data_IF_540086983051
#
_entry.id   IF_540086983051
#
_cell.length_a   1.000
_cell.length_b   1.000
_cell.length_c   1.000
_cell.angle_alpha   90.00
_cell.angle_beta   90.00
_cell.angle_gamma   90.00
#
_symmetry.space_group_name_H-M   'P 1'
#
loop_
_entity.id
_entity.type
_entity.pdbx_description
1 polymer ?
#
# COMPACT_ATOMS: atom_id res chain seq x y z
N UNK A 1 52.45 4.42 -6.54
CA UNK A 1 52.46 5.46 -7.58
C UNK A 1 52.86 4.91 -9.13
N UNK A 2 52.36 4.21 -9.61
CA UNK A 2 52.79 3.24 -10.65
C UNK A 2 51.06 3.00 -11.47
N UNK A 3 49.91 2.96 -11.03
CA UNK A 3 48.83 3.40 -11.35
C UNK A 3 48.20 4.60 -11.96
N UNK A 4 49.07 5.84 -11.21
CA UNK A 4 48.38 6.70 -11.26
C UNK A 4 49.22 7.49 -12.75
N UNK A 5 50.16 7.13 -12.85
CA UNK A 5 51.27 7.41 -14.12
C UNK A 5 50.62 6.79 -15.28
N UNK A 6 50.08 5.30 -15.27
CA UNK A 6 49.39 4.54 -16.40
C UNK A 6 48.49 5.17 -16.28
N UNK A 7 47.33 5.91 -15.87
CA UNK A 7 45.99 6.36 -15.80
C UNK A 7 45.80 7.57 -16.08
N UNK A 8 47.29 8.58 -16.17
CA UNK A 8 47.58 9.90 -16.87
C UNK A 8 48.18 9.39 -18.24
N UNK A 9 48.86 8.65 -18.33
CA UNK A 9 49.23 8.41 -19.50
C UNK A 9 48.36 8.07 -21.04
N UNK A 10 47.22 6.95 -20.13
CA UNK A 10 46.49 6.69 -20.66
C UNK A 10 45.47 7.79 -21.01
N UNK A 11 45.06 8.86 -20.16
CA UNK A 11 44.15 10.05 -20.54
C UNK A 11 44.49 11.02 -21.29
N UNK A 12 45.80 11.07 -21.22
CA UNK A 12 46.72 11.73 -22.45
C UNK A 12 46.72 11.36 -24.13
N UNK A 13 46.88 10.04 -23.69
CA UNK A 13 46.71 9.87 -25.37
C UNK A 13 45.09 9.91 -25.85
N UNK A 14 44.46 9.13 -25.09
CA UNK A 14 42.65 9.82 -25.33
C UNK A 14 42.43 11.08 -25.55
N UNK A 15 43.22 11.99 -24.96
CA UNK A 15 43.16 13.48 -25.32
C UNK A 15 43.68 13.87 -26.69
N UNK A 16 44.60 13.70 -27.47
CA UNK A 16 45.33 13.26 -28.10
C UNK A 16 44.74 13.52 -29.94
N UNK A 17 44.05 12.07 -29.53
CA UNK A 17 43.32 11.89 -30.95
C UNK A 17 41.76 12.41 -30.88
N UNK A 18 41.63 13.35 -31.67
CA UNK A 18 40.03 13.68 -31.25
C UNK A 18 38.84 12.40 -31.63
N UNK A 19 38.38 11.49 -30.98
CA UNK A 19 37.74 10.84 -31.08
C UNK A 19 36.87 11.19 -31.74
N UNK A 20 36.28 10.34 -33.13
CA UNK A 20 34.94 10.32 -33.38
C UNK A 20 34.23 9.63 -32.46
N UNK A 21 33.85 10.60 -31.92
CA UNK A 21 32.98 9.66 -30.50
C UNK A 21 31.96 9.54 -30.58
N UNK A 22 31.34 8.00 -30.32
CA UNK A 22 30.21 7.39 -29.87
C UNK A 22 29.07 8.34 -29.69
N UNK A 23 28.29 8.33 -30.96
CA UNK A 23 27.04 9.53 -30.24
C UNK A 23 26.73 9.31 -29.13
N UNK A 24 26.75 10.94 -28.16
CA UNK A 24 26.38 10.79 -26.79
C UNK A 24 24.85 10.20 -26.31
N UNK A 25 23.99 10.56 -27.70
CA UNK A 25 22.52 9.50 -27.81
C UNK A 25 23.04 8.06 -27.44
N UNK A 26 23.63 7.50 -28.10
CA UNK A 26 24.15 5.54 -28.17
C UNK A 26 24.47 5.63 -26.61
N UNK A 27 25.27 6.09 -26.30
CA UNK A 27 25.04 5.90 -24.68
C UNK A 27 24.42 5.80 -24.27
N UNK A 28 23.35 6.84 -23.97
CA UNK A 28 22.13 7.25 -23.50
C UNK A 28 21.00 6.36 -23.33
N UNK A 29 21.18 5.72 -24.61
CA UNK A 29 20.21 4.63 -25.57
C UNK A 29 20.66 3.49 -24.81
N UNK A 30 21.79 2.88 -24.45
CA UNK A 30 22.47 1.66 -24.11
C UNK A 30 21.90 1.50 -22.23
N UNK A 31 22.42 3.14 -22.21
CA UNK A 31 21.83 2.98 -20.47
C UNK A 31 20.44 2.68 -19.92
N UNK A 32 19.36 3.23 -21.10
CA UNK A 32 17.85 2.68 -21.11
C UNK A 32 17.54 1.45 -21.28
N UNK A 33 18.78 0.82 -22.12
CA UNK A 33 18.66 -0.85 -22.33
C UNK A 33 18.33 -0.86 -23.82
N UNK A 34 18.09 0.05 -24.27
CA UNK A 34 18.28 -0.41 -26.15
C UNK A 34 19.01 -0.58 -26.97
N UNK A 35 18.94 -1.80 -27.62
CA UNK A 35 20.28 -1.82 -28.79
C UNK A 35 20.51 -0.77 -29.28
N UNK A 36 21.84 -0.93 -28.87
CA UNK A 36 23.28 -0.14 -29.76
C UNK A 36 22.44 -0.18 -31.67
N UNK A 37 22.78 0.99 -32.05
CA UNK A 37 22.33 1.16 -33.99
C UNK A 37 23.70 1.28 -34.25
N UNK A 38 24.70 2.10 -33.41
CA UNK A 38 26.17 2.17 -34.63
C UNK A 38 27.03 1.04 -33.48
N UNK A 39 27.67 0.01 -34.52
CA UNK A 39 28.95 -1.07 -34.28
C UNK A 39 29.93 -0.06 -34.04
N UNK A 40 30.27 -0.14 -32.80
CA UNK A 40 31.97 0.27 -32.54
C UNK A 40 32.84 -0.57 -33.23
N UNK A 41 33.55 0.50 -34.07
CA UNK A 41 34.89 -0.03 -35.41
C UNK A 41 36.54 0.17 -34.17
N UNK A 42 36.56 0.96 -33.28
CA UNK A 42 38.00 1.15 -32.81
C UNK A 42 37.71 0.52 -31.37
N UNK A 43 39.15 0.04 -31.17
CA UNK A 43 39.46 -0.88 -29.22
C UNK A 43 39.59 -0.01 -28.46
N UNK A 44 40.07 0.77 -28.71
CA UNK A 44 39.71 2.34 -27.71
C UNK A 44 38.84 2.76 -27.03
N UNK A 45 37.64 2.82 -28.37
CA UNK A 45 35.98 3.18 -27.90
C UNK A 45 35.67 1.83 -26.91
N UNK A 46 36.28 0.61 -27.41
CA UNK A 46 35.93 -0.77 -26.39
C UNK A 46 35.96 -0.75 -24.86
N UNK A 47 37.38 -0.17 -24.96
CA UNK A 47 37.62 0.13 -23.66
C UNK A 47 36.50 0.84 -22.78
N UNK A 48 36.31 1.95 -23.31
CA UNK A 48 35.94 2.83 -22.40
C UNK A 48 33.73 2.52 -22.53
N UNK A 49 33.77 1.69 -23.21
CA UNK A 49 32.03 1.84 -23.85
C UNK A 49 31.99 0.08 -22.41
N UNK A 50 33.18 -0.61 -22.51
CA UNK A 50 32.57 -2.04 -21.25
C UNK A 50 32.36 -1.60 -20.61
N UNK A 51 33.20 -0.76 -19.29
CA UNK A 51 32.90 0.13 -18.14
C UNK A 51 31.58 0.49 -18.02
N UNK A 52 31.06 1.38 -18.78
CA UNK A 52 29.94 1.88 -19.09
C UNK A 52 28.67 0.98 -19.00
N UNK A 53 28.81 0.07 -19.96
CA UNK A 53 27.89 -1.22 -20.17
C UNK A 53 27.69 -1.95 -18.63
N UNK A 54 28.92 -2.06 -18.12
CA UNK A 54 29.09 -2.58 -16.53
C UNK A 54 28.18 -1.79 -15.61
N UNK A 55 28.56 -0.64 -15.56
CA UNK A 55 27.89 0.31 -14.69
C UNK A 55 26.15 0.39 -14.83
N UNK A 56 25.88 0.45 -16.42
CA UNK A 56 24.24 0.49 -16.28
C UNK A 56 23.79 -0.58 -16.18
N UNK A 57 24.39 -1.56 -15.85
CA UNK A 57 23.89 -3.08 -15.94
C UNK A 57 23.71 -3.19 -14.70
N UNK A 58 24.36 -2.93 -13.86
CA UNK A 58 24.68 -3.14 -12.07
C UNK A 58 23.74 -1.87 -11.52
N UNK A 59 23.85 -0.64 -12.22
CA UNK A 59 22.48 0.44 -11.34
C UNK A 59 21.09 -0.12 -12.22
N UNK A 60 21.27 -0.54 -13.00
CA UNK A 60 19.57 -0.97 -13.16
C UNK A 60 19.11 -2.41 -12.55
N UNK A 61 20.41 -3.27 -12.15
CA UNK A 61 20.22 -4.54 -11.31
C UNK A 61 20.13 -3.75 -10.13
N UNK A 62 20.42 -2.83 -9.05
CA UNK A 62 20.13 -2.40 -7.75
C UNK A 62 19.31 -1.78 -8.14
N UNK A 63 18.78 -1.23 -8.86
CA UNK A 63 17.20 -0.30 -8.83
C UNK A 63 16.14 -0.78 -8.80
N UNK A 64 15.77 -2.04 -9.45
CA UNK A 64 14.93 -3.24 -10.02
C UNK A 64 14.58 -3.58 -8.52
N UNK A 65 16.13 -4.16 -7.89
CA UNK A 65 16.06 -4.74 -6.25
C UNK A 65 15.64 -4.06 -5.68
N UNK A 66 16.12 -3.05 -5.45
CA UNK A 66 15.45 -1.71 -4.54
C UNK A 66 14.03 -1.16 -4.79
N UNK A 67 13.40 -1.52 -6.40
CA UNK A 67 11.99 -1.21 -6.03
C UNK A 67 11.22 -2.35 -6.01
N UNK A 68 11.92 -3.80 -5.85
CA UNK A 68 11.21 -5.11 -5.74
C UNK A 68 10.96 -4.90 -4.33
N UNK A 69 12.30 -4.17 -3.70
CA UNK A 69 12.01 -4.46 -2.01
C UNK A 69 10.97 -3.68 -1.34
N UNK A 70 10.97 -2.22 -1.92
CA UNK A 70 9.95 -1.09 -1.86
C UNK A 70 8.84 -1.66 -1.93
N UNK A 71 8.14 -2.91 -2.57
CA UNK A 71 7.34 -2.68 -3.43
C UNK A 71 6.41 -4.02 -2.38
N UNK A 72 7.59 -4.74 -1.93
CA UNK A 72 7.40 -6.31 -1.41
C UNK A 72 7.32 -5.69 0.26
N UNK A 73 7.75 -5.11 0.78
CA UNK A 73 8.00 -4.75 2.44
C UNK A 73 6.64 -3.62 2.62
N UNK A 74 6.22 -2.88 1.53
CA UNK A 74 4.76 -2.05 2.27
C UNK A 74 5.27 -1.00 3.42
N UNK A 75 6.88 -0.14 2.71
CA UNK A 75 6.92 0.99 4.06
C UNK A 75 6.39 1.48 4.15
N UNK A 76 4.85 1.51 3.74
CA UNK A 76 3.58 2.82 4.66
C UNK A 76 3.43 1.34 5.67
N UNK A 77 3.96 1.72 7.06
CA UNK A 77 3.41 1.29 8.56
C UNK A 77 2.45 -0.61 7.94
N UNK A 78 3.18 -1.40 8.81
CA UNK A 78 2.28 -2.77 8.86
C UNK A 78 1.35 -2.15 10.04
N UNK A 79 -0.13 -2.64 9.25
CA UNK A 79 -1.43 -2.08 10.37
C UNK A 79 -0.74 -3.42 11.41
N UNK A 80 -1.19 -2.78 12.37
CA UNK A 80 -0.68 -3.62 13.89
C UNK A 80 -1.78 -5.00 13.46
N UNK A 81 -1.33 -6.16 13.76
CA UNK A 81 -1.87 -7.61 13.58
C UNK A 81 -2.78 -7.80 14.94
N UNK A 82 -2.23 -7.27 16.18
CA UNK A 82 -2.13 -7.84 17.08
C UNK A 82 -2.86 -6.25 18.45
N UNK A 83 -4.06 -6.97 19.24
CA UNK A 83 -4.76 -5.42 19.53
C UNK A 83 -2.93 -4.78 20.29
N UNK A 84 -2.54 -5.37 21.07
CA UNK A 84 -1.76 -5.12 22.34
C UNK A 84 -0.46 -4.49 21.09
N UNK A 85 0.17 -4.81 20.19
CA UNK A 85 0.58 -3.92 19.32
C UNK A 85 0.14 -2.46 18.92
N UNK A 86 -1.37 -2.61 18.35
CA UNK A 86 -1.71 -1.59 18.17
C UNK A 86 -1.69 -0.42 19.21
N UNK A 87 -1.89 -1.22 20.81
CA UNK A 87 -1.66 -0.09 22.11
C UNK A 87 -0.27 0.46 22.29
N UNK A 88 0.91 -0.61 21.62
CA UNK A 88 2.31 0.13 21.75
C UNK A 88 2.92 0.93 21.04
N UNK A 89 2.05 0.86 19.79
CA UNK A 89 2.16 1.85 18.65
C UNK A 89 0.92 3.49 19.43
N UNK A 90 0.54 3.31 20.23
CA UNK A 90 0.09 4.37 21.14
C UNK A 90 -1.82 5.28 19.86
N UNK A 91 -1.88 4.02 19.89
CA UNK A 91 -3.61 3.78 19.37
C UNK A 91 -4.18 3.97 20.39
N UNK A 92 -5.57 4.51 20.33
CA UNK A 92 -6.45 5.00 21.23
C UNK A 92 -7.74 3.99 21.22
N UNK A 93 -7.91 3.54 21.78
CA UNK A 93 -9.08 2.28 21.80
C UNK A 93 -10.58 3.51 22.01
N UNK A 94 -11.45 3.29 20.94
CA UNK A 94 -12.60 4.11 21.37
C UNK A 94 -14.05 3.02 21.38
N UNK A 95 -14.66 2.48 21.72
CA UNK A 95 -15.58 1.75 22.36
C UNK A 95 -16.85 2.42 23.19
N UNK A 96 -18.08 1.51 22.30
CA UNK A 96 -19.63 2.25 22.77
C UNK A 96 -19.82 1.59 24.56
N UNK A 97 -20.27 2.31 25.50
CA UNK A 97 -20.97 2.13 26.58
C UNK A 97 -20.83 0.50 27.29
N UNK A 98 -22.05 -0.10 26.14
CA UNK A 98 -22.52 -1.62 26.15
C UNK A 98 -21.60 -2.25 25.79
N UNK A 99 -20.30 -2.20 25.04
CA UNK A 99 -18.93 -3.24 24.52
C UNK A 99 -18.08 -2.57 25.68
N UNK A 100 -18.15 -1.57 26.35
CA UNK A 100 -16.98 -1.46 27.35
C UNK A 100 -17.28 -2.80 28.39
N UNK A 101 -18.63 -2.41 29.00
CA UNK A 101 -19.23 -3.38 29.77
C UNK A 101 -18.54 -5.09 29.93
N UNK A 102 -18.82 -5.10 28.25
CA UNK A 102 -18.61 -6.73 28.43
C UNK A 102 -17.01 -6.61 27.89
N UNK A 103 -16.07 -5.64 27.61
CA UNK A 103 -14.62 -6.22 27.59
C UNK A 103 -13.80 -5.15 28.76
N UNK A 104 -14.43 -4.47 29.10
CA UNK A 104 -13.44 -4.01 30.68
C UNK A 104 -13.03 -5.37 31.57
N UNK A 105 -13.39 -6.30 31.59
CA UNK A 105 -12.49 -7.45 32.46
C UNK A 105 -11.07 -8.40 31.62
N UNK A 106 -11.17 -8.04 30.57
CA UNK A 106 -9.82 -8.44 29.64
C UNK A 106 -9.27 -7.58 30.61
N UNK A 107 -7.80 -8.46 30.93
CA UNK A 107 -6.69 -7.88 31.81
C UNK A 107 -6.27 -6.65 31.00
N UNK A 108 -5.92 -6.54 30.09
CA UNK A 108 -5.13 -5.37 29.40
C UNK A 108 -6.34 -4.00 29.03
N UNK A 109 -7.28 -4.45 29.32
CA UNK A 109 -8.45 -2.80 29.37
C UNK A 109 -8.46 -2.84 30.90
N UNK A 110 -8.29 -3.38 31.84
CA UNK A 110 -8.06 -3.86 33.27
C UNK A 110 -7.06 -2.41 34.18
N UNK A 111 -5.79 -3.16 33.55
CA UNK A 111 -4.80 -2.61 33.76
C UNK A 111 -4.72 -1.30 33.29
N UNK A 112 -4.95 0.16 34.11
CA UNK A 112 -4.48 0.62 34.17
C UNK A 112 -2.77 0.84 33.79
N UNK A 113 -2.41 0.80 32.29
CA UNK A 113 -0.60 0.55 32.66
C UNK A 113 -0.97 2.33 31.91
N UNK A 114 -0.26 3.41 32.90
CA UNK A 114 0.24 4.53 32.77
C UNK A 114 0.82 4.86 31.37
N UNK A 115 1.63 3.87 30.80
CA UNK A 115 1.76 3.89 29.46
C UNK A 115 0.69 3.77 28.44
N UNK A 116 -0.25 3.64 28.66
CA UNK A 116 -1.12 3.58 27.72
C UNK A 116 -2.30 4.69 27.64
N UNK A 117 -2.94 5.38 26.50
CA UNK A 117 -4.24 6.35 26.09
C UNK A 117 -5.35 5.75 26.99
N UNK A 118 -5.94 6.74 27.56
CA UNK A 118 -7.33 6.23 28.47
C UNK A 118 -8.19 5.76 26.93
N UNK A 119 -8.82 4.66 27.59
CA UNK A 119 -10.33 4.54 26.64
C UNK A 119 -10.85 5.72 26.26
N UNK A 120 -11.46 5.95 25.18
CA UNK A 120 -12.74 6.59 24.47
C UNK A 120 -14.22 5.80 24.93
N UNK A 121 -14.38 5.95 26.00
CA UNK A 121 -15.94 5.32 26.02
C UNK A 121 -16.92 6.60 25.47
N UNK A 122 -17.75 6.27 24.65
CA UNK A 122 -18.63 6.75 24.14
C UNK A 122 -20.08 6.47 24.89
N UNK A 123 -20.53 7.27 25.75
CA UNK A 123 -22.11 7.43 26.46
C UNK A 123 -23.19 7.33 25.34
N UNK A 124 -23.76 6.10 24.64
CA UNK A 124 -24.10 5.91 23.82
C UNK A 124 -24.80 4.61 24.03
N UNK A 125 -25.91 4.31 23.72
CA UNK A 125 -26.93 2.66 23.72
C UNK A 125 -26.50 2.73 22.02
N UNK A 126 -25.81 3.33 21.08
CA UNK A 126 -25.65 2.67 19.85
C UNK A 126 -24.89 2.55 19.40
N UNK A 127 -24.69 1.14 18.86
CA UNK A 127 -23.31 0.17 19.11
C UNK A 127 -22.53 0.81 17.67
N UNK A 128 -23.31 1.25 16.72
CA UNK A 128 -22.38 1.77 15.55
C UNK A 128 -21.75 3.44 15.91
N UNK A 129 -22.05 3.62 17.16
CA UNK A 129 -20.96 5.02 16.90
C UNK A 129 -19.84 5.51 17.30
N UNK A 130 -18.89 3.74 17.76
CA UNK A 130 -17.63 3.68 17.66
C UNK A 130 -16.95 3.90 15.85
N UNK A 131 -17.74 3.25 15.37
CA UNK A 131 -17.49 3.18 13.98
C UNK A 131 -17.63 5.45 13.30
N UNK A 132 -18.85 5.64 13.37
CA UNK A 132 -18.85 7.38 13.10
C UNK A 132 -18.14 7.56 13.84
N UNK A 133 -17.22 7.26 14.98
CA UNK A 133 -16.80 8.42 15.78
C UNK A 133 -14.79 8.24 14.55
N UNK A 134 -14.99 6.67 14.31
CA UNK A 134 -13.34 6.76 14.07
C UNK A 134 -13.64 7.53 11.86
N UNK A 135 -14.90 7.53 12.04
CA UNK A 135 -14.89 8.33 10.53
C UNK A 135 -14.75 9.71 10.54
N UNK A 136 -15.34 10.59 11.31
CA UNK A 136 -15.25 11.69 11.86
C UNK A 136 -13.59 11.86 12.45
N UNK A 137 -12.70 11.37 11.93
CA UNK A 137 -11.21 11.41 12.68
C UNK A 137 -10.46 10.53 12.13
N UNK A 138 -10.68 10.33 10.96
CA UNK A 138 -9.56 9.26 10.27
C UNK A 138 -7.94 9.69 9.93
N UNK A 139 -7.67 11.24 10.94
CA UNK A 139 -6.30 11.45 10.83
C UNK A 139 -6.25 11.31 12.11
N UNK A 140 -6.37 10.19 12.88
CA UNK A 140 -6.28 10.19 14.51
C UNK A 140 -5.69 8.66 14.52
N UNK A 141 -4.92 8.18 15.16
CA UNK A 141 -5.01 6.66 15.55
C UNK A 141 -5.50 6.30 16.36
N UNK A 142 -6.50 6.00 16.38
CA UNK A 142 -8.03 5.72 16.92
C UNK A 142 -8.18 4.36 16.11
N UNK A 143 -8.89 2.92 17.09
CA UNK A 143 -9.47 1.95 16.69
C UNK A 143 -10.29 1.59 17.43
N UNK A 144 -11.23 1.01 16.95
CA UNK A 144 -12.83 0.70 17.32
C UNK A 144 -12.85 -1.09 17.73
N UNK A 145 -13.72 -0.81 18.97
CA UNK A 145 -13.67 -2.54 19.45
C UNK A 145 -15.18 -2.52 19.90
N UNK A 146 -16.13 -3.67 18.82
CA UNK A 146 -17.58 -3.37 18.33
C UNK A 146 -17.52 -4.87 17.91
N UNK A 147 -18.62 -5.75 18.62
CA UNK A 147 -18.97 -7.01 17.62
C UNK A 147 -19.10 -7.03 16.46
N UNK A 148 -18.46 -8.46 15.85
CA UNK A 148 -18.39 -8.67 14.47
C UNK A 148 -19.86 -8.21 13.47
N UNK A 149 -21.00 -8.74 14.22
CA UNK A 149 -22.42 -9.00 13.06
C UNK A 149 -22.78 -7.45 12.90
N UNK A 150 -22.76 -6.66 14.14
CA UNK A 150 -23.04 -5.14 14.18
C UNK A 150 -21.83 -3.93 12.89
N UNK A 151 -20.87 -4.57 13.32
CA UNK A 151 -19.59 -3.83 12.15
C UNK A 151 -20.08 -4.63 10.47
N UNK A 152 -20.25 -5.68 10.45
CA UNK A 152 -20.66 -6.16 9.27
C UNK A 152 -22.41 -5.41 8.55
N UNK A 153 -22.72 -5.34 9.43
CA UNK A 153 -24.44 -4.77 9.27
C UNK A 153 -24.40 -3.10 9.03
N UNK A 154 -23.79 -2.88 9.49
CA UNK A 154 -22.98 -1.26 9.68
C UNK A 154 -22.05 -1.46 7.31
N UNK A 155 -21.82 -1.61 7.90
CA UNK A 155 -20.65 -1.74 6.40
C UNK A 155 -21.94 -2.24 5.23
N UNK A 156 -22.72 -3.21 5.58
CA UNK A 156 -23.91 -3.47 4.47
C UNK A 156 -24.71 -2.15 4.29
N UNK A 157 -25.50 -1.70 5.67
CA UNK A 157 -26.25 -0.49 5.19
C UNK A 157 -25.73 0.35 4.97
N UNK A 158 -24.53 1.00 5.18
CA UNK A 158 -24.04 2.13 4.76
C UNK A 158 -22.84 1.86 3.41
N UNK A 159 -22.80 1.26 2.82
CA UNK A 159 -22.59 0.56 1.84
C UNK A 159 -20.65 1.11 2.09
N UNK A 160 -20.47 1.04 3.23
CA UNK A 160 -18.68 1.30 3.56
C UNK A 160 -17.77 0.44 3.07
N UNK A 161 -17.99 -0.67 2.62
CA UNK A 161 -17.01 -1.82 2.01
C UNK A 161 -15.68 -1.86 2.22
N UNK A 162 -14.35 -2.13 2.98
CA UNK A 162 -13.34 -1.77 2.54
C UNK A 162 -12.77 -0.34 2.90
N UNK A 163 -13.48 0.44 3.65
CA UNK A 163 -13.18 1.97 3.93
C UNK A 163 -12.25 1.30 5.55
N UNK A 164 -12.53 0.16 6.56
CA UNK A 164 -11.61 -0.05 8.20
C UNK A 164 -11.21 -1.40 7.57
N UNK A 165 -9.78 -0.67 8.37
CA UNK A 165 -8.94 -2.03 8.37
C UNK A 165 -9.63 -2.96 10.04
N UNK A 166 -9.94 -4.35 9.67
CA UNK A 166 -10.05 -5.21 10.42
C UNK A 166 -9.15 -5.89 11.19
N UNK A 167 -8.72 -6.06 12.57
CA UNK A 167 -7.32 -6.75 13.07
C UNK A 167 -8.14 -8.37 12.93
N UNK A 168 -6.70 -9.03 12.55
CA UNK A 168 -7.29 -10.24 12.52
C UNK A 168 -7.53 -11.21 13.85
N UNK A 169 -7.49 -10.72 15.23
CA UNK A 169 -7.48 -10.78 15.95
C UNK A 169 -8.93 -10.83 16.71
N UNK A 170 -9.47 -12.04 17.39
CA UNK A 170 -11.02 -12.17 17.98
C UNK A 170 -10.21 -11.91 19.78
N UNK A 171 -11.21 -10.98 20.46
CA UNK A 171 -10.82 -10.39 21.75
C UNK A 171 -11.76 -10.84 22.40
N UNK A 172 -12.40 -11.23 22.32
CA UNK A 172 -13.56 -12.20 22.80
C UNK A 172 -15.16 -12.54 21.95
N UNK A 173 -15.46 -13.99 22.12
CA UNK A 173 -16.86 -14.86 21.23
C UNK A 173 -17.81 -15.02 22.16
N UNK A 174 -18.79 -13.47 22.01
CA UNK A 174 -19.96 -14.01 22.84
C UNK A 174 -20.92 -15.06 22.60
N UNK A 175 -21.41 -15.47 23.24
CA UNK A 175 -23.16 -16.22 22.56
C UNK A 175 -24.06 -15.64 23.21
N UNK A 176 -25.24 -15.53 22.17
CA UNK A 176 -26.50 -15.30 21.97
C UNK A 176 -27.16 -16.12 22.94
N UNK A 177 -27.88 -15.57 23.99
CA UNK A 177 -28.99 -16.57 24.53
C UNK A 177 -30.04 -15.60 25.05
N UNK A 178 -31.46 -16.70 25.08
CA UNK A 178 -32.33 -16.13 24.92
C UNK A 178 -32.63 -16.54 26.77
N UNK A 179 -33.10 -15.80 27.30
CA UNK A 179 -33.35 -15.81 29.31
C UNK A 179 -34.51 -15.58 29.37
N UNK A 180 -34.41 -16.02 30.20
CA UNK A 180 -36.23 -16.65 30.55
C UNK A 180 -36.49 -16.73 31.93
N UNK A 181 -37.76 -16.35 32.75
CA UNK A 181 -37.54 -16.58 34.35
C UNK A 181 -37.52 -17.77 34.64
N UNK A 182 -36.45 -17.51 35.79
CA UNK A 182 -36.38 -18.94 36.48
C UNK A 182 -37.35 -19.99 37.07
N UNK A 183 -37.21 -21.13 36.37
CA UNK A 183 -38.25 -22.35 36.28
C UNK A 183 -39.22 -21.97 35.67
N UNK A 184 -39.04 -21.68 34.54
CA UNK A 184 -40.20 -21.07 33.44
C UNK A 184 -39.98 -22.76 32.44
N UNK A 185 -41.36 -23.46 32.80
CA UNK A 185 -41.54 -24.29 31.97
C UNK A 185 -41.60 -24.23 30.35
N UNK A 186 -41.36 -23.10 30.07
CA UNK A 186 -41.11 -23.22 28.71
C UNK A 186 -39.35 -23.16 28.39
N UNK A 187 -39.15 -23.29 29.57
CA UNK A 187 -37.28 -23.28 28.78
C UNK A 187 -37.32 -24.89 28.06
N UNK A 188 -37.40 -25.92 28.33
CA UNK A 188 -37.27 -27.20 28.16
C UNK A 188 -37.71 -27.03 26.46
N UNK A 189 -38.86 -26.53 26.13
CA UNK A 189 -39.40 -26.57 25.21
C UNK A 189 -39.04 -25.87 24.23
N UNK A 190 -38.36 -24.37 24.37
CA UNK A 190 -37.89 -23.57 23.76
C UNK A 190 -36.36 -23.91 22.76
N UNK A 191 -35.79 -24.72 24.14
CA UNK A 191 -34.17 -25.30 23.99
C UNK A 191 -34.14 -26.27 22.97
N UNK A 192 -35.27 -27.35 22.99
CA UNK A 192 -35.70 -27.86 22.06
C UNK A 192 -36.06 -27.23 20.40
N UNK A 193 -36.74 -26.83 20.62
CA UNK A 193 -37.38 -26.10 19.24
C UNK A 193 -36.01 -25.01 18.91
N UNK A 194 -35.22 -24.53 19.36
CA UNK A 194 -34.07 -23.71 18.89
C UNK A 194 -32.88 -24.83 18.32
N UNK A 195 -32.96 -26.12 19.10
CA UNK A 195 -32.49 -27.02 18.32
C UNK A 195 -32.38 -27.99 16.93
N UNK A 196 -33.74 -27.79 17.25
CA UNK A 196 -34.58 -28.26 15.85
C UNK A 196 -34.74 -27.37 14.85
N UNK A 197 -34.86 -25.79 14.67
CA UNK A 197 -34.08 -24.93 13.84
C UNK A 197 -33.03 -25.18 13.78
N UNK A 198 -31.76 -25.14 14.22
CA UNK A 198 -30.29 -25.05 14.06
C UNK A 198 -30.27 -26.43 13.21
N UNK A 199 -31.18 -27.45 13.45
CA UNK A 199 -30.42 -28.68 12.70
C UNK A 199 -30.96 -28.93 11.36
N UNK A 200 -32.33 -27.92 11.37
CA UNK A 200 -32.79 -27.56 9.79
C UNK A 200 -31.82 -26.77 9.03
N UNK A 201 -30.89 -26.09 9.98
CA UNK A 201 -30.11 -24.79 9.00
C UNK A 201 -30.72 -23.52 8.35
N UNK A 202 -31.74 -23.24 9.67
CA UNK A 202 -32.45 -22.16 9.65
C UNK A 202 -31.97 -20.72 9.89
N UNK A 203 -30.67 -20.77 10.69
CA UNK A 203 -29.85 -20.21 11.22
C UNK A 203 -28.69 -19.52 10.02
N UNK A 204 -28.62 -21.18 9.29
CA UNK A 204 -27.46 -20.68 8.23
C UNK A 204 -28.41 -19.76 7.03
N UNK A 205 -29.59 -20.05 6.72
CA UNK A 205 -30.46 -19.55 5.81
C UNK A 205 -30.87 -18.19 5.92
N UNK A 206 -31.05 -17.63 7.87
CA UNK A 206 -31.22 -16.09 7.86
C UNK A 206 -29.73 -15.10 7.71
N UNK A 207 -29.19 -16.11 8.29
CA UNK A 207 -27.44 -15.49 7.87
C UNK A 207 -27.40 -14.97 6.51
N UNK A 208 -27.32 -15.91 5.74
CA UNK A 208 -27.20 -15.81 4.48
C UNK A 208 -28.26 -14.42 4.16
N UNK A 209 -29.47 -14.35 4.26
CA UNK A 209 -30.46 -13.47 4.06
C UNK A 209 -30.05 -11.84 4.52
N UNK A 210 -29.24 -12.42 5.74
CA UNK A 210 -29.32 -11.21 6.39
C UNK A 210 -27.91 -10.35 6.57
N UNK A 211 -27.00 -11.03 6.39
CA UNK A 211 -25.47 -11.24 6.54
C UNK A 211 -25.58 -11.27 5.40
N UNK A 212 -24.63 -10.39 4.46
CA UNK A 212 -23.84 -10.64 3.20
C UNK A 212 -22.42 -11.37 3.54
N UNK A 213 -22.22 -12.32 3.38
CA UNK A 213 -20.68 -13.15 4.07
C UNK A 213 -19.81 -12.51 2.60
N UNK A 214 -20.09 -12.19 1.46
CA UNK A 214 -19.17 -11.49 0.00
C UNK A 214 -18.45 -9.92 1.08
N UNK A 215 -18.82 -9.38 2.09
CA UNK A 215 -18.23 -8.27 2.82
C UNK A 215 -16.94 -9.00 3.57
N UNK A 216 -17.64 -9.96 4.26
CA UNK A 216 -16.40 -10.42 5.33
C UNK A 216 -15.37 -11.17 4.53
N UNK A 217 -15.57 -11.85 3.81
CA UNK A 217 -14.35 -12.74 2.33
C UNK A 217 -13.38 -11.66 1.48
N UNK A 218 -14.42 -10.55 1.33
CA UNK A 218 -13.32 -9.38 1.14
C UNK A 218 -12.86 -8.35 1.57
N UNK A 219 -13.27 -8.23 3.11
CA UNK A 219 -12.26 -8.04 4.26
C UNK A 219 -11.19 -8.69 4.64
N UNK A 220 -11.21 -10.13 4.29
CA UNK A 220 -10.10 -11.38 4.80
C UNK A 220 -9.31 -11.47 3.92
N UNK A 221 -9.49 -10.56 2.89
CA UNK A 221 -8.62 -11.28 1.49
C UNK A 221 -7.22 -9.96 2.05
N UNK A 222 -6.32 -10.22 2.35
CA UNK A 222 -5.00 -9.69 2.48
C UNK A 222 -4.60 -8.90 0.65
N UNK A 223 -5.20 -8.88 0.14
CA UNK A 223 -5.09 -7.88 -1.45
C UNK A 223 -3.59 -7.58 -0.90
N UNK A 224 -2.81 -8.73 -1.42
CA UNK A 224 -1.67 -8.12 -1.99
C UNK A 224 -1.47 -6.77 -3.15
N UNK A 225 -1.67 -5.25 -2.21
CA UNK A 225 -2.38 -4.35 -3.01
C UNK A 225 -1.12 -4.21 -4.96
N UNK A 226 -2.27 -5.40 -5.97
CA UNK A 226 -1.74 -5.43 -6.73
C UNK A 226 -1.52 -3.46 -7.26
N UNK A 227 -0.48 -3.50 -7.84
CA UNK A 227 -0.23 -1.95 -7.97
C UNK A 227 -1.36 -1.13 -9.01
N UNK A 228 -1.78 -0.42 -8.76
CA UNK A 228 -3.32 0.25 -9.49
C UNK A 228 -3.22 1.01 -10.72
N UNK A 229 -3.81 1.07 -11.40
CA UNK A 229 -3.36 2.12 -12.86
C UNK A 229 -3.53 3.59 -11.98
N UNK A 230 -3.71 3.87 -10.89
CA UNK A 230 -3.62 5.27 -10.10
C UNK A 230 -1.99 5.21 -9.69
N UNK A 231 -1.60 4.47 -9.43
CA UNK A 231 0.03 4.33 -8.92
C UNK A 231 1.03 4.66 -9.48
N UNK A 232 0.59 4.52 -11.15
CA UNK A 232 1.35 5.25 -12.26
C UNK A 232 1.26 6.11 -13.25
N UNK A 233 0.50 6.88 -12.77
CA UNK A 233 -0.10 7.74 -13.30
C UNK A 233 1.10 9.29 -13.18
N UNK A 234 2.14 9.12 -11.85
CA UNK A 234 3.05 9.93 -12.37
C UNK A 234 3.99 9.40 -13.53
N UNK A 235 4.19 8.01 -13.71
CA UNK A 235 5.12 7.39 -14.91
C UNK A 235 4.37 8.36 -16.36
N UNK A 236 3.11 8.47 -16.72
CA UNK A 236 2.24 9.10 -17.57
C UNK A 236 2.73 10.39 -17.47
N UNK A 237 2.21 11.01 -16.35
CA UNK A 237 2.68 12.72 -16.53
C UNK A 237 4.07 12.82 -17.16
N UNK A 238 5.48 11.98 -16.42
CA UNK A 238 6.79 12.20 -17.09
C UNK A 238 6.95 11.85 -18.61
N UNK A 239 6.40 11.17 -19.03
CA UNK A 239 6.28 10.28 -20.30
C UNK A 239 5.52 11.67 -21.17
N UNK A 240 4.39 12.21 -21.06
CA UNK A 240 3.25 12.83 -21.32
C UNK A 240 4.67 14.65 -21.46
N UNK A 241 5.19 14.98 -20.20
CA UNK A 241 6.40 16.04 -20.24
C UNK A 241 7.15 15.72 -21.25
N UNK A 242 7.58 14.67 -21.53
CA UNK A 242 9.19 14.46 -22.67
C UNK A 242 8.66 14.28 -23.92
N UNK A 243 7.39 14.31 -24.33
CA UNK A 243 7.01 13.93 -25.51
C UNK A 243 6.47 15.71 -26.05
N UNK A 244 5.95 16.33 -24.87
CA UNK A 244 5.54 17.66 -24.91
C UNK A 244 6.82 18.63 -25.34
N UNK A 245 8.05 18.09 -24.28
CA UNK A 245 9.39 18.99 -24.83
C UNK A 245 9.95 18.57 -26.28
N UNK A 246 9.63 17.04 -26.24
CA UNK A 246 10.27 16.68 -27.87
C UNK A 246 9.66 17.68 -29.17
N UNK A 247 8.48 17.66 -28.94
CA UNK A 247 7.24 18.44 -29.34
C UNK A 247 7.91 20.27 -29.66
N UNK A 248 8.11 20.76 -28.55
CA UNK A 248 8.51 22.01 -28.84
C UNK A 248 9.99 21.92 -29.64
N UNK A 249 11.08 21.10 -29.27
CA UNK A 249 12.09 20.79 -29.92
C UNK A 249 12.04 21.01 -31.01
N UNK A 250 10.71 20.22 -31.65
CA UNK A 250 10.71 19.46 -33.47
C UNK A 250 10.42 20.93 -33.77
N UNK A 251 9.02 21.55 -33.23
CA UNK A 251 8.76 22.91 -33.84
C UNK A 251 9.33 24.23 -34.25
N UNK A 252 10.28 24.03 -32.71
CA UNK A 252 12.00 25.28 -32.75
C UNK A 252 12.72 24.51 -34.41
N UNK A 253 13.13 23.85 -34.59
CA UNK A 253 13.77 23.02 -35.24
C UNK A 253 13.17 23.46 -37.00
N UNK A 254 12.00 23.01 -36.93
CA UNK A 254 10.99 23.69 -38.51
C UNK A 254 11.44 24.72 -38.46
N UNK A 255 11.29 26.04 -37.36
CA UNK A 255 10.96 27.56 -37.74
C UNK A 255 13.10 27.97 -37.65
N UNK A 256 13.62 27.51 -37.28
CA UNK A 256 14.79 27.30 -37.68
C UNK A 256 15.34 26.85 -38.90
N UNK A 257 14.87 26.34 -39.18
CA UNK A 257 15.00 25.85 -40.95
C UNK A 257 14.33 27.14 -42.15
N UNK A 258 13.06 28.09 -41.08
CA UNK A 258 12.48 28.92 -42.14
C UNK A 258 13.12 30.19 -41.69
N UNK A 259 13.58 30.54 -40.76
CA UNK A 259 14.39 32.31 -40.36
C UNK A 259 15.95 31.84 -40.13
N UNK A 260 16.77 32.66 -40.86
CA UNK A 260 17.98 32.53 -41.18
C UNK A 260 18.75 32.82 -39.51
N UNK A 261 18.52 33.31 -39.07
CA UNK A 261 18.85 34.19 -37.53
C UNK A 261 18.85 33.28 -36.82
N UNK A 262 17.68 31.88 -36.92
CA UNK A 262 18.32 31.20 -35.53
C UNK A 262 19.00 29.82 -35.97
N UNK A 263 19.87 30.16 -36.90
CA UNK A 263 20.54 28.97 -37.75
C UNK A 263 22.31 29.18 -37.44
N UNK A 264 22.21 30.71 -36.46
CA UNK A 264 23.51 30.60 -35.92
C UNK A 264 23.49 30.12 -34.53
N UNK A 265 22.49 29.88 -34.05
CA UNK A 265 22.31 29.54 -32.65
C UNK A 265 22.50 28.26 -31.87
N UNK A 266 21.88 27.08 -33.42
CA UNK A 266 21.83 25.88 -33.61
C UNK A 266 22.32 24.68 -34.30
N UNK A 267 23.83 25.30 -35.14
CA UNK A 267 24.44 25.11 -35.61
C UNK A 267 25.74 24.68 -35.44
#
# INVERSE_FOLDING_TARGET
MTCTLVILLMTKIIQQRQPKCLDAFSMLTSALGVPIVKKVIHLHSYLLFAPWLWGTFLLRSIYTGLLFHIFSNNVYHTMPQMFIEALDEGYTPVTSYLTYLDIKEISHFTARNPAYKPDIILNSSNQFIGMEYLEQRAHENLFAVIPQDFFTHYLFTKGKVGTFYVLPQILMQQQLCIYLIKHSILTEQFDKTILDLKAMGLPKHWKKLFLNNEVLSKLNKEEHKLIKQKDLFGCYAICCGFQILALIVFVLELLSIRVKKLKCLFS
#
